data_IF_343053793167
#
_entry.id   IF_343053793167
#
_cell.length_a   1.000
_cell.length_b   1.000
_cell.length_c   1.000
_cell.angle_alpha   90.00
_cell.angle_beta   90.00
_cell.angle_gamma   90.00
#
_symmetry.space_group_name_H-M   'P 1'
#
loop_
_entity.id
_entity.type
_entity.pdbx_description
1 polymer ?
#
# COMPACT_ATOMS: atom_id res chain seq x y z
N UNK A 1 -0.77 13.62 11.37
CA UNK A 1 -0.48 12.59 10.46
C UNK A 1 -0.55 11.46 10.80
N UNK A 2 -0.39 10.55 11.94
CA UNK A 2 -0.23 9.10 12.05
C UNK A 2 -2.25 8.78 12.41
N UNK A 3 -2.83 9.61 12.63
CA UNK A 3 -3.82 9.37 12.71
C UNK A 3 -4.31 9.21 11.39
N UNK A 4 -3.65 9.78 10.30
CA UNK A 4 -4.65 9.55 9.27
C UNK A 4 -3.76 8.36 8.80
N UNK A 5 -2.86 7.81 9.19
CA UNK A 5 -2.32 6.61 8.32
C UNK A 5 -2.74 5.39 9.04
N UNK A 6 -3.21 5.59 10.37
CA UNK A 6 -3.74 4.04 11.43
C UNK A 6 -4.58 3.45 10.54
N UNK A 7 -5.61 4.25 10.47
CA UNK A 7 -6.60 3.37 8.89
C UNK A 7 -6.18 2.40 7.77
N UNK A 8 -5.19 3.26 7.22
CA UNK A 8 -3.90 2.40 6.09
C UNK A 8 -3.32 1.38 6.83
N UNK A 9 -2.62 1.77 7.43
CA UNK A 9 -1.75 0.68 8.18
C UNK A 9 -2.83 -0.86 8.40
N UNK A 10 -4.20 -0.39 8.99
CA UNK A 10 -5.08 -1.51 9.46
C UNK A 10 -5.44 -2.13 7.91
N UNK A 11 -5.75 -1.42 6.80
CA UNK A 11 -6.20 -1.91 5.65
C UNK A 11 -5.19 -2.91 5.21
N UNK A 12 -4.10 -2.18 5.19
CA UNK A 12 -2.83 -2.95 4.94
C UNK A 12 -2.68 -4.81 5.55
N UNK A 13 -2.49 -4.71 6.60
CA UNK A 13 -2.83 -5.47 7.43
C UNK A 13 -4.03 -6.82 7.18
N UNK A 14 -5.13 -6.17 6.85
CA UNK A 14 -6.72 -6.65 6.40
C UNK A 14 -6.16 -7.66 5.43
N UNK A 15 -5.72 -6.45 4.48
CA UNK A 15 -5.54 -6.87 2.72
C UNK A 15 -4.63 -8.50 2.51
N UNK A 16 -3.24 -8.30 3.66
CA UNK A 16 -2.34 -9.10 4.02
C UNK A 16 -3.04 -10.57 4.23
N UNK A 17 -3.99 -10.42 5.17
CA UNK A 17 -4.64 -11.56 6.20
C UNK A 17 -5.47 -12.21 5.07
N UNK A 18 -6.87 -11.08 4.63
CA UNK A 18 -7.72 -11.64 3.38
C UNK A 18 -6.97 -12.65 1.83
N UNK A 19 -6.06 -12.04 1.66
CA UNK A 19 -4.69 -12.61 0.68
C UNK A 19 -4.62 -13.80 1.11
N UNK A 20 -4.02 -14.29 2.51
CA UNK A 20 -3.40 -15.65 3.06
C UNK A 20 -4.99 -16.71 2.87
N UNK A 21 -5.78 -15.82 3.13
CA UNK A 21 -6.88 -16.71 3.58
C UNK A 21 -7.71 -17.01 1.73
N UNK A 22 -7.46 -16.49 1.32
CA UNK A 22 -8.42 -16.37 -0.01
C UNK A 22 -7.02 -17.56 -1.24
N UNK A 23 -6.08 -17.67 -1.00
CA UNK A 23 -4.84 -18.37 -1.25
C UNK A 23 -5.16 -20.13 -0.73
N UNK A 24 -5.65 -20.10 -0.04
CA UNK A 24 -5.86 -21.31 0.70
C UNK A 24 -7.40 -21.92 0.59
N UNK A 25 -8.23 -20.99 -0.11
CA UNK A 25 -9.55 -21.28 -0.21
C UNK A 25 -9.45 -22.31 -1.32
N UNK A 26 -10.19 -23.40 -2.30
CA UNK A 26 -9.83 -23.89 -2.93
C UNK A 26 -10.98 -23.18 -4.18
N UNK A 27 -10.84 -22.34 -4.61
CA UNK A 27 -11.45 -20.89 -5.25
C UNK A 27 -11.25 -21.32 -6.70
N UNK A 28 -12.01 -21.04 -7.68
CA UNK A 28 -11.77 -21.09 -8.81
C UNK A 28 -11.07 -19.82 -9.45
N UNK A 29 -9.59 -20.21 -10.37
CA UNK A 29 -8.87 -18.70 -11.48
C UNK A 29 -10.00 -17.66 -11.45
N UNK A 30 -11.25 -17.39 -11.69
CA UNK A 30 -12.22 -16.49 -12.18
C UNK A 30 -12.53 -15.82 -10.27
N UNK A 31 -12.50 -16.86 -9.52
CA UNK A 31 -13.37 -16.21 -8.28
C UNK A 31 -11.98 -15.20 -7.77
N UNK A 32 -11.00 -16.07 -7.78
CA UNK A 32 -9.20 -15.97 -7.33
C UNK A 32 -9.34 -14.50 -8.22
N UNK A 33 -9.50 -14.52 -9.61
CA UNK A 33 -9.37 -12.99 -10.23
C UNK A 33 -10.25 -11.94 -9.32
N UNK A 34 -11.16 -12.18 -9.49
CA UNK A 34 -12.47 -11.07 -8.87
C UNK A 34 -11.68 -10.46 -7.44
N UNK A 35 -11.61 -11.36 -6.58
CA UNK A 35 -11.34 -11.39 -5.27
C UNK A 35 -9.97 -10.70 -5.02
N UNK A 36 -8.84 -10.70 -6.06
CA UNK A 36 -7.66 -10.03 -6.03
C UNK A 36 -7.88 -8.84 -6.40
N UNK A 37 -8.62 -8.60 -7.72
CA UNK A 37 -8.72 -7.43 -8.29
C UNK A 37 -9.85 -6.21 -6.88
N UNK A 38 -10.61 -6.91 -6.59
CA UNK A 38 -11.18 -5.92 -5.11
C UNK A 38 -9.95 -5.51 -4.37
N UNK A 39 -9.73 -6.84 -3.86
CA UNK A 39 -8.84 -6.25 -2.91
C UNK A 39 -7.28 -5.62 -3.50
N UNK A 40 -6.82 -5.78 -4.39
CA UNK A 40 -5.93 -4.29 -4.70
C UNK A 40 -6.50 -3.36 -5.30
N UNK A 41 -7.81 -3.19 -5.52
CA UNK A 41 -8.69 -1.82 -5.62
C UNK A 41 -8.91 -1.11 -3.94
N UNK A 42 -9.30 -2.36 -3.13
CA UNK A 42 -9.27 -1.86 -2.00
C UNK A 42 -8.18 -0.76 -1.69
N UNK A 43 -6.68 -1.50 -2.07
CA UNK A 43 -5.61 -0.94 -1.38
C UNK A 43 -5.05 0.84 -1.81
N UNK A 44 -5.17 0.63 -3.64
CA UNK A 44 -5.16 1.44 -4.22
C UNK A 44 -6.35 2.69 -3.84
N UNK A 45 -7.43 2.35 -3.24
CA UNK A 45 -8.28 3.44 -2.66
C UNK A 45 -7.93 4.12 -1.02
N UNK A 46 -7.29 3.10 -0.32
CA UNK A 46 -6.79 3.39 1.33
C UNK A 46 -5.22 4.19 0.86
N UNK A 47 -4.82 4.28 -0.07
CA UNK A 47 -3.38 4.81 -0.43
C UNK A 47 -4.16 6.02 -0.61
N UNK A 48 -4.80 6.22 -1.51
CA UNK A 48 -5.04 7.59 -2.01
C UNK A 48 -5.99 8.67 -1.19
N UNK A 49 -6.45 7.75 -0.18
CA UNK A 49 -7.10 8.36 0.59
C UNK A 49 -6.30 8.47 2.15
N UNK A 50 -5.18 8.01 2.57
CA UNK A 50 -3.95 8.21 3.21
C UNK A 50 -3.31 9.70 2.57
N UNK A 51 -2.94 9.78 1.17
CA UNK A 51 -2.44 10.74 0.21
C UNK A 51 -2.97 12.33 0.72
N UNK A 52 -4.38 12.21 0.32
CA UNK A 52 -5.55 13.20 0.95
C UNK A 52 -5.63 14.24 2.10
N UNK A 53 -5.55 12.49 3.07
CA UNK A 53 -5.29 13.52 4.44
C UNK A 53 -3.76 13.67 5.08
N UNK A 54 -2.87 13.18 4.33
CA UNK A 54 -1.48 13.60 4.90
C UNK A 54 -1.47 15.37 4.09
N UNK A 55 -2.20 15.47 2.93
CA UNK A 55 -1.75 16.81 2.43
C UNK A 55 -3.02 17.58 3.07
N UNK A 56 -4.20 16.69 3.00
CA UNK A 56 -4.91 17.91 4.15
C UNK A 56 -4.23 18.71 5.81
N UNK A 57 -3.46 17.78 6.19
CA UNK A 57 -2.69 17.73 7.73
C UNK A 57 -1.99 18.50 7.42
N UNK A 58 -1.54 18.96 6.24
CA UNK A 58 -0.57 20.41 6.35
C UNK A 58 1.00 19.80 6.40
N UNK A 59 2.29 20.81 6.50
CA UNK A 59 3.03 20.60 7.10
C UNK A 59 3.61 20.66 8.64
N UNK A 60 4.12 19.81 9.05
CA UNK A 60 4.32 19.77 10.63
C UNK A 60 5.34 20.76 10.67
N UNK A 61 4.85 21.59 12.30
CA UNK A 61 5.38 22.84 12.20
C UNK A 61 6.95 22.29 13.21
N UNK A 62 7.80 21.98 12.50
CA UNK A 62 9.26 21.28 12.99
C UNK A 62 10.36 21.59 11.58
N UNK A 63 11.67 21.92 12.22
CA UNK A 63 12.64 21.68 11.06
C UNK A 63 12.47 20.36 10.66
N UNK A 64 12.59 20.86 8.66
CA UNK A 64 12.40 19.73 7.72
C UNK A 64 10.58 19.44 7.29
N UNK A 65 9.90 19.71 7.97
CA UNK A 65 8.61 19.53 8.11
C UNK A 65 7.91 19.48 6.79
N UNK A 66 8.29 20.18 5.70
CA UNK A 66 8.17 20.52 4.40
C UNK A 66 8.66 18.91 3.62
N UNK A 67 10.21 18.71 4.25
CA UNK A 67 10.29 17.36 3.48
C UNK A 67 9.77 16.14 3.83
N UNK A 68 9.31 15.93 4.78
CA UNK A 68 8.44 15.08 5.74
C UNK A 68 7.39 15.13 4.86
N UNK A 69 5.99 15.86 5.18
CA UNK A 69 4.61 15.87 4.12
C UNK A 69 4.80 15.63 2.95
N UNK A 70 5.85 15.96 2.29
CA UNK A 70 6.16 15.37 0.73
C UNK A 70 6.58 14.42 0.10
N UNK A 71 7.53 13.92 1.27
CA UNK A 71 8.00 12.21 1.36
C UNK A 71 7.16 11.98 1.55
N UNK A 72 5.80 11.91 2.67
CA UNK A 72 4.88 10.64 2.53
C UNK A 72 4.13 10.72 1.34
N UNK A 73 3.47 12.51 0.54
CA UNK A 73 2.73 12.24 -0.07
C UNK A 73 3.15 11.25 -1.55
N UNK A 74 4.85 11.95 -1.54
CA UNK A 74 5.24 10.75 -2.57
C UNK A 74 5.14 9.64 -2.44
N UNK A 75 5.39 8.63 -1.38
CA UNK A 75 5.72 7.29 -1.04
C UNK A 75 4.06 7.20 -1.37
N UNK A 76 3.07 7.72 -0.83
CA UNK A 76 1.60 7.09 -0.43
C UNK A 76 1.20 6.97 -1.89
N UNK A 77 1.54 8.09 -2.86
CA UNK A 77 1.22 8.03 -4.37
C UNK A 77 1.73 7.23 -4.99
N UNK A 78 3.29 6.54 -4.82
CA UNK A 78 3.40 5.59 -5.46
C UNK A 78 2.92 4.62 -5.15
N UNK A 79 2.28 4.01 -3.68
CA UNK A 79 1.90 2.77 -3.28
C UNK A 79 0.43 2.58 -3.94
N UNK A 80 -0.17 4.27 -4.07
CA UNK A 80 -1.72 4.05 -4.70
C UNK A 80 -1.61 3.59 -6.31
N UNK A 81 -0.34 3.86 -6.99
CA UNK A 81 0.10 3.47 -8.28
C UNK A 81 0.44 2.18 -8.65
N UNK A 82 1.07 2.01 -7.46
CA UNK A 82 1.37 -0.02 -7.75
C UNK A 82 0.46 -0.73 -7.39
N UNK A 83 -0.55 -0.38 -6.82
CA UNK A 83 -1.39 -1.14 -6.74
C UNK A 83 -2.62 -1.10 -7.35
N UNK A 84 -3.00 0.10 -8.19
CA UNK A 84 -3.46 0.54 -9.47
C UNK A 84 -2.48 -0.73 -10.78
N UNK A 85 -1.89 -0.58 -10.65
CA UNK A 85 -1.12 -1.51 -12.03
C UNK A 85 -1.17 -2.22 -11.65
N UNK A 86 -1.53 -3.02 -9.96
CA UNK A 86 -1.48 -4.41 -10.13
C UNK A 86 -2.70 -5.20 -10.12
N UNK A 87 -4.10 -4.75 -9.66
CA UNK A 87 -5.45 -4.29 -10.16
C UNK A 87 -5.45 -4.45 -11.60
N UNK A 88 -4.80 -4.14 -12.53
CA UNK A 88 -5.40 -3.47 -13.83
C UNK A 88 -4.16 -5.11 -14.54
N UNK A 89 -3.44 -5.42 -13.89
CA UNK A 89 -2.67 -6.40 -14.30
C UNK A 89 -3.24 -7.74 -14.34
N UNK A 90 -3.66 -7.95 -13.04
CA UNK A 90 -4.58 -9.31 -12.60
C UNK A 90 -6.02 -9.08 -13.44
N UNK A 91 -6.55 -7.62 -13.26
CA UNK A 91 -8.13 -8.00 -14.10
C UNK A 91 -7.80 -8.22 -15.63
N UNK A 92 -6.48 -8.43 -15.62
CA UNK A 92 -5.91 -8.46 -17.72
C UNK A 92 -5.54 -10.28 -17.85
N UNK A 93 -6.08 -10.39 -16.87
CA UNK A 93 -4.94 -11.96 -17.00
C UNK A 93 -6.14 -12.92 -17.16
N UNK A 94 -6.03 -14.16 -18.27
CA UNK A 94 -6.77 -14.78 -18.58
C UNK A 94 -7.10 -15.78 -17.54
N UNK A 95 -8.52 -15.98 -16.88
CA UNK A 95 -8.95 -17.18 -16.03
C UNK A 95 -9.05 -18.30 -16.35
N UNK A 96 -9.52 -18.58 -17.74
CA UNK A 96 -9.92 -19.80 -18.17
C UNK A 96 -9.22 -20.72 -18.00
N UNK A 97 -7.88 -20.84 -17.39
CA UNK A 97 -6.42 -21.90 -17.36
C UNK A 97 -6.16 -21.54 -16.07
N UNK A 98 -5.88 -22.61 -15.13
CA UNK A 98 -5.78 -22.02 -13.72
C UNK A 98 -3.87 -21.73 -13.62
N UNK A 99 -3.35 -22.56 -14.54
CA UNK A 99 -1.89 -22.61 -14.25
C UNK A 99 -1.38 -21.20 -14.69
N UNK A 100 -1.66 -20.67 -15.95
CA UNK A 100 -1.25 -19.56 -16.57
C UNK A 100 -1.27 -18.58 -15.50
N UNK A 101 -2.94 -18.91 -14.98
CA UNK A 101 -3.99 -17.45 -14.32
C UNK A 101 -2.87 -17.44 -12.48
N UNK A 102 -2.38 -18.37 -12.22
CA UNK A 102 -1.73 -18.40 -11.26
C UNK A 102 -0.35 -17.62 -11.15
N UNK A 103 0.32 -18.06 -12.34
CA UNK A 103 1.84 -17.94 -12.79
C UNK A 103 1.64 -16.31 -12.66
N UNK A 104 0.57 -15.96 -13.73
CA UNK A 104 0.29 -14.29 -13.66
C UNK A 104 0.33 -13.64 -12.69
N UNK A 105 -0.53 -14.37 -11.78
CA UNK A 105 -0.49 -13.82 -10.31
C UNK A 105 0.46 -13.52 -9.68
N UNK A 106 1.38 -14.64 -9.53
CA UNK A 106 2.81 -14.18 -8.60
C UNK A 106 3.15 -13.56 -9.19
N UNK A 107 3.67 -13.47 -10.41
CA UNK A 107 4.40 -12.56 -11.35
C UNK A 107 3.90 -10.60 -10.93
N UNK A 108 2.88 -10.93 -11.27
CA UNK A 108 2.39 -9.53 -10.73
C UNK A 108 2.47 -9.30 -8.95
N UNK A 109 2.69 -10.12 -7.76
CA UNK A 109 2.58 -10.01 -6.96
C UNK A 109 4.42 -9.45 -6.65
N UNK A 110 5.23 -10.10 -7.44
CA UNK A 110 6.78 -9.72 -7.15
C UNK A 110 6.78 -8.88 -8.06
N UNK A 111 6.12 -8.10 -8.50
CA UNK A 111 6.53 -7.22 -9.11
C UNK A 111 6.01 -5.74 -8.21
N UNK A 112 4.73 -6.01 -7.56
CA UNK A 112 4.20 -5.02 -6.43
C UNK A 112 4.73 -5.37 -5.52
N UNK A 113 5.68 -6.24 -5.12
CA UNK A 113 6.65 -6.00 -4.18
C UNK A 113 7.77 -5.66 -4.23
N UNK A 114 8.52 -5.78 -5.47
CA UNK A 114 9.58 -5.16 -6.02
C UNK A 114 9.39 -3.44 -5.85
N UNK A 115 8.48 -2.96 -6.49
CA UNK A 115 7.60 -1.57 -6.11
C UNK A 115 8.06 -1.05 -5.00
N UNK A 116 6.94 -1.89 -4.04
CA UNK A 116 6.71 -1.38 -2.73
C UNK A 116 7.87 -1.24 -1.83
N UNK A 117 8.95 -2.20 -1.97
CA UNK A 117 10.53 -2.09 -1.68
C UNK A 117 11.51 -0.83 -2.19
N UNK A 118 11.17 -0.60 -3.59
CA UNK A 118 11.75 0.60 -3.81
C UNK A 118 11.10 2.06 -3.45
N UNK A 119 10.01 1.99 -3.32
CA UNK A 119 8.91 3.33 -2.63
C UNK A 119 9.42 3.04 -1.38
N UNK A 120 9.58 2.34 -0.42
CA UNK A 120 9.76 2.26 0.90
C UNK A 120 11.37 2.82 1.06
N UNK A 121 12.26 2.70 0.30
CA UNK A 121 14.04 2.63 0.21
C UNK A 121 13.76 4.50 0.27
N UNK A 122 13.45 5.27 0.90
CA UNK A 122 13.90 6.85 1.11
C UNK A 122 13.34 6.89 1.62
N UNK A 123 12.83 6.66 2.80
CA UNK A 123 12.26 7.19 4.30
C UNK A 123 13.36 7.63 5.15
N UNK A 124 15.02 7.11 4.28
CA UNK A 124 16.11 7.29 5.36
C UNK A 124 16.54 9.01 5.37
N UNK A 125 16.06 9.32 4.51
CA UNK A 125 15.66 11.58 4.33
C UNK A 125 14.95 11.67 5.44
N UNK A 126 14.01 11.05 5.99
CA UNK A 126 12.99 11.56 6.94
C UNK A 126 13.49 11.16 8.50
N UNK A 127 14.57 10.44 8.53
CA UNK A 127 15.18 9.98 9.78
C UNK A 127 16.00 11.16 10.56
N UNK A 128 15.16 12.29 10.83
CA UNK A 128 15.67 13.24 11.92
C UNK A 128 15.34 12.55 13.00
N UNK A 129 16.26 12.56 14.28
CA UNK A 129 16.26 12.46 15.74
C UNK A 129 14.70 12.86 16.27
N UNK A 130 15.01 14.07 15.94
CA UNK A 130 13.52 15.20 16.84
C UNK A 130 12.35 14.57 16.15
N UNK A 131 12.36 14.80 14.74
CA UNK A 131 10.92 13.56 13.98
C UNK A 131 10.30 11.96 14.41
N UNK A 132 11.41 11.99 14.56
CA UNK A 132 11.56 10.19 15.51
C UNK A 132 11.25 10.42 16.96
N UNK A 133 11.92 11.01 17.93
CA UNK A 133 11.07 11.33 18.98
C UNK A 133 9.69 12.48 18.97
N UNK A 134 9.09 13.21 18.45
CA UNK A 134 7.81 13.58 18.04
C UNK A 134 7.24 12.62 17.16
N UNK A 135 7.34 11.50 16.63
CA UNK A 135 6.33 10.42 16.39
C UNK A 135 6.07 9.49 17.64
N UNK A 136 7.23 8.79 18.36
CA UNK A 136 7.64 7.77 19.17
C UNK A 136 6.85 8.76 20.69
N UNK A 137 6.65 9.92 20.69
CA UNK A 137 5.78 10.98 22.05
C UNK A 137 4.63 10.35 21.47
N UNK A 138 3.93 10.56 20.10
CA UNK A 138 2.35 10.27 19.85
C UNK A 138 1.65 9.05 19.95
N UNK A 139 0.76 8.61 20.84
CA UNK A 139 0.21 7.29 20.97
C UNK A 139 -0.23 6.93 19.83
N UNK A 140 -0.72 7.66 18.93
CA UNK A 140 -1.31 7.43 17.82
C UNK A 140 -0.40 6.90 16.64
N UNK A 141 0.99 7.14 16.86
CA UNK A 141 2.22 6.88 16.22
C UNK A 141 3.09 5.65 16.54
N UNK A 142 2.61 5.50 17.81
CA UNK A 142 3.27 4.21 18.17
C UNK A 142 2.52 2.60 17.39
#
# INVERSE_FOLDING_TARGET
MCTALSPWRTEINTLTSRTQQQMTAKTTPAQAKENLVRLLGGAESASETARSKVEEAGVPDVDGGEAVASGFVRSLTAMRDAYGRARQSVEGLDAGRADPFYDGVESVMNKLTTEFNQSALDTSSLDSEELRAAFDEVPECR
#
